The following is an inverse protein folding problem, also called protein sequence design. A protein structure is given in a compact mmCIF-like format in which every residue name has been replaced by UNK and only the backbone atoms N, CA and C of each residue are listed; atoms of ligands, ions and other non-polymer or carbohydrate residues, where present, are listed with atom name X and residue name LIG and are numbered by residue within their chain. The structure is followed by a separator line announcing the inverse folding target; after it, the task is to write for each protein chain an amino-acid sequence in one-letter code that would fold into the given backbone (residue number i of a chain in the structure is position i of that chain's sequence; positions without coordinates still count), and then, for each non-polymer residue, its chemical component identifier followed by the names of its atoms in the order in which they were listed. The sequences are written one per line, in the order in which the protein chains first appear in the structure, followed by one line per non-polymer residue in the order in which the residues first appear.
data_IF_717356588993
#
_entry.id   IF_717356588993
#
_cell.length_a   1.000
_cell.length_b   1.000
_cell.length_c   1.000
_cell.angle_alpha   90.00
_cell.angle_beta   90.00
_cell.angle_gamma   90.00
#
_symmetry.space_group_name_H-M   'P 1'
#
loop_
_entity.id
_entity.type
_entity.pdbx_description
1 polymer ?
#
# COMPACT_ATOMS: atom_id res chain seq x y z
N UNK A 1 -14.96 -13.49 17.55
CA UNK A 1 -14.12 -13.31 16.77
C UNK A 1 -14.04 -14.53 15.96
N UNK A 2 -13.66 -14.49 14.94
CA UNK A 2 -13.81 -15.44 13.83
C UNK A 2 -13.35 -15.96 12.70
N UNK A 3 -12.22 -16.69 13.15
CA UNK A 3 -11.55 -17.90 12.65
C UNK A 3 -12.15 -18.30 11.22
N UNK A 4 -13.11 -18.03 10.83
CA UNK A 4 -13.88 -18.44 10.07
C UNK A 4 -13.91 -17.28 8.68
N UNK A 5 -14.17 -16.21 9.49
CA UNK A 5 -13.83 -14.70 8.75
C UNK A 5 -12.84 -14.57 8.00
N UNK A 6 -11.66 -14.68 8.74
CA UNK A 6 -10.19 -14.22 8.59
C UNK A 6 -10.02 -15.58 7.36
N UNK A 7 -10.30 -16.85 7.67
CA UNK A 7 -10.09 -17.76 6.24
C UNK A 7 -10.01 -17.34 5.14
N UNK A 8 -11.66 -16.96 5.23
CA UNK A 8 -12.38 -16.34 3.89
C UNK A 8 -11.24 -15.50 3.62
N UNK A 9 -11.10 -13.94 3.77
CA UNK A 9 -10.39 -13.16 3.76
C UNK A 9 -9.21 -13.70 2.70
N UNK A 10 -8.39 -14.85 3.50
CA UNK A 10 -6.87 -15.39 2.89
C UNK A 10 -7.22 -15.88 1.85
N UNK A 11 -8.21 -16.32 1.91
CA UNK A 11 -8.51 -17.14 0.41
C UNK A 11 -9.06 -16.39 -0.95
N UNK A 12 -9.40 -15.12 -0.46
CA UNK A 12 -10.04 -13.79 -1.30
C UNK A 12 -8.69 -13.03 -1.41
N UNK A 13 -7.57 -13.13 -0.99
CA UNK A 13 -6.18 -12.51 -1.67
C UNK A 13 -6.11 -13.57 -2.35
N UNK A 14 -6.18 -14.90 -2.12
CA UNK A 14 -5.06 -15.67 -3.35
C UNK A 14 -5.92 -15.10 -4.40
N UNK A 15 -7.26 -15.18 -4.63
CA UNK A 15 -7.42 -15.43 -6.17
C UNK A 15 -7.41 -14.29 -6.59
N UNK A 16 -7.07 -12.94 -5.81
CA UNK A 16 -6.40 -11.56 -6.43
C UNK A 16 -4.79 -11.60 -6.66
N UNK A 17 -4.23 -12.26 -6.00
CA UNK A 17 -2.91 -11.88 -5.91
C UNK A 17 -2.39 -13.30 -5.66
N UNK A 18 -1.87 -14.11 -6.59
CA UNK A 18 -1.37 -15.90 -6.89
C UNK A 18 -0.19 -15.83 -5.64
N UNK A 19 0.70 -14.60 -5.92
CA UNK A 19 2.18 -14.46 -5.07
C UNK A 19 1.84 -13.72 -3.98
N UNK A 20 0.64 -13.16 -3.19
CA UNK A 20 0.91 -12.27 -2.19
C UNK A 20 1.05 -13.63 -0.67
N UNK A 21 1.59 -12.85 0.00
CA UNK A 21 1.77 -13.78 1.37
C UNK A 21 0.63 -13.59 2.33
N UNK A 22 0.54 -14.15 3.41
CA UNK A 22 -0.32 -14.15 4.44
C UNK A 22 -0.14 -13.36 5.54
N UNK A 23 0.45 -12.89 5.90
CA UNK A 23 0.88 -12.15 7.06
C UNK A 23 0.30 -10.82 7.34
N UNK A 24 -1.06 -10.73 6.35
CA UNK A 24 -1.71 -8.97 6.11
C UNK A 24 -3.03 -9.68 7.70
N UNK A 25 -2.87 -8.59 8.32
CA UNK A 25 -4.11 -8.77 9.27
C UNK A 25 -5.16 -8.15 8.70
N UNK A 26 -6.60 -8.35 8.48
CA UNK A 26 -7.97 -7.78 7.99
C UNK A 26 -8.61 -7.19 9.32
N UNK A 27 -8.81 -5.80 9.22
CA UNK A 27 -9.67 -5.41 9.97
C UNK A 27 -11.04 -5.17 9.66
N UNK A 28 -12.05 -5.97 10.51
CA UNK A 28 -13.45 -5.95 10.04
C UNK A 28 -14.42 -4.52 10.82
N UNK A 29 -13.51 -4.23 11.60
CA UNK A 29 -14.47 -2.87 12.35
C UNK A 29 -14.07 -1.53 11.84
N UNK A 30 -14.28 -1.03 10.84
CA UNK A 30 -13.54 0.39 9.89
C UNK A 30 -14.03 1.31 11.01
N UNK A 31 -14.71 1.43 11.49
CA UNK A 31 -15.34 2.53 12.61
C UNK A 31 -14.68 3.24 14.03
N UNK A 32 -13.44 1.83 14.16
CA UNK A 32 -12.74 2.61 15.37
C UNK A 32 -11.15 3.20 14.26
N UNK A 33 -11.32 3.47 13.55
CA UNK A 33 -10.33 3.90 12.48
C UNK A 33 -8.97 2.99 12.52
N UNK A 34 -9.32 2.18 12.46
CA UNK A 34 -8.42 0.62 12.04
C UNK A 34 -7.82 0.98 10.31
N UNK A 35 -7.22 0.49 10.15
CA UNK A 35 -6.83 0.31 8.15
C UNK A 35 -7.55 -1.17 7.87
N UNK A 36 -8.08 -1.12 6.80
CA UNK A 36 -8.53 -2.15 6.22
C UNK A 36 -7.38 -3.50 6.09
N UNK A 37 -5.98 -3.02 5.61
CA UNK A 37 -5.29 -3.75 5.76
C UNK A 37 -4.32 -3.44 6.13
N UNK A 38 -3.43 -4.36 6.98
CA UNK A 38 -1.96 -4.13 7.84
C UNK A 38 -1.20 -4.97 7.31
N UNK A 39 -0.27 -4.56 6.61
CA UNK A 39 0.94 -5.37 6.50
C UNK A 39 2.05 -5.48 7.22
N UNK A 40 2.10 -6.24 7.91
CA UNK A 40 3.43 -6.13 8.88
C UNK A 40 5.39 -6.20 8.31
N UNK A 41 6.23 -5.80 7.89
CA UNK A 41 7.72 -6.22 7.28
C UNK A 41 8.53 -5.49 7.96
N UNK A 42 9.22 -6.42 8.45
CA UNK A 42 10.31 -6.34 9.36
C UNK A 42 11.77 -6.42 8.21
N UNK A 43 11.71 -5.83 7.45
CA UNK A 43 12.79 -5.94 6.26
C UNK A 43 13.77 -4.93 6.77
N UNK A 44 15.15 -4.91 6.58
CA UNK A 44 16.30 -4.01 6.83
C UNK A 44 16.32 -2.93 5.71
N UNK A 45 16.88 -1.91 5.63
CA UNK A 45 17.37 -0.70 4.73
C UNK A 45 17.82 -1.36 3.47
N UNK A 46 18.24 -2.78 3.41
CA UNK A 46 18.90 -3.17 1.83
C UNK A 46 17.96 -3.45 1.56
N UNK A 47 16.80 -4.76 2.15
CA UNK A 47 15.74 -5.53 1.74
C UNK A 47 15.00 -4.09 0.89
N UNK A 48 14.63 -3.22 1.90
CA UNK A 48 13.66 -2.16 1.40
C UNK A 48 13.87 -1.57 0.06
N UNK A 49 15.34 -1.12 0.08
CA UNK A 49 16.33 -0.55 -1.03
C UNK A 49 15.44 -0.86 -2.39
N UNK A 50 15.42 -2.42 -2.10
CA UNK A 50 14.61 -3.21 -3.44
C UNK A 50 13.45 -3.87 -3.58
N UNK A 51 12.39 -2.91 -2.88
CA UNK A 51 11.54 -3.39 -3.45
C UNK A 51 11.12 -2.90 -4.97
N UNK A 52 11.56 -1.79 -5.82
CA UNK A 52 10.77 -1.61 -6.46
C UNK A 52 11.80 -2.44 -8.07
N UNK A 53 12.26 -3.63 -7.59
CA UNK A 53 12.75 -4.63 -7.94
C UNK A 53 12.02 -5.74 -8.13
N UNK A 54 10.71 -6.06 -7.00
CA UNK A 54 10.21 -6.94 -6.64
C UNK A 54 9.28 -7.15 -6.97
N UNK A 55 8.54 -7.56 -8.13
CA UNK A 55 7.77 -7.87 -8.63
C UNK A 55 6.64 -8.69 -8.00
N UNK A 56 6.87 -9.20 -7.30
CA UNK A 56 5.53 -10.18 -6.20
C UNK A 56 5.66 -8.65 -4.97
N UNK A 57 6.35 -8.04 -4.55
CA UNK A 57 5.82 -7.14 -3.81
C UNK A 57 4.95 -5.78 -4.29
N UNK A 58 5.61 -5.60 -5.81
CA UNK A 58 4.80 -4.51 -6.31
C UNK A 58 2.96 -5.01 -6.50
N UNK A 59 3.08 -6.20 -6.88
CA UNK A 59 1.82 -6.94 -7.43
C UNK A 59 1.31 -6.38 -6.61
N UNK A 60 1.37 -7.02 -4.98
CA UNK A 60 0.86 -7.08 -3.66
C UNK A 60 -0.41 -6.14 -3.31
N UNK A 61 1.15 -4.77 -3.72
CA UNK A 61 0.61 -3.59 -3.52
C UNK A 61 -0.55 -2.72 -4.52
N UNK A 62 -0.39 -3.14 -5.30
CA UNK A 62 -1.23 -2.61 -6.63
C UNK A 62 -2.51 -3.74 -6.40
N UNK A 63 -2.63 -4.75 -5.48
CA UNK A 63 -3.91 -5.45 -5.45
C UNK A 63 -4.28 -4.74 -3.98
N UNK A 64 -3.78 -3.96 -3.08
CA UNK A 64 -4.23 -3.66 -1.78
C UNK A 64 -4.89 -1.98 -2.61
N UNK A 65 -4.55 -1.40 -3.75
CA UNK A 65 -4.17 -0.16 -4.29
C UNK A 65 -5.89 -0.34 -4.72
N UNK A 66 -6.06 -1.55 -5.30
CA UNK A 66 -7.19 -1.95 -6.17
C UNK A 66 -9.07 -1.64 -5.27
N UNK A 67 -8.52 -1.99 -3.85
CA UNK A 67 -9.48 -2.63 -3.06
C UNK A 67 -9.63 -1.32 -1.87
N UNK A 68 -8.81 -0.50 -1.58
CA UNK A 68 -9.08 0.41 -0.52
C UNK A 68 -9.92 1.72 -1.15
N UNK A 69 -10.46 2.19 -0.46
CA UNK A 69 -11.12 3.55 -0.57
C UNK A 69 -10.64 4.74 -0.11
N UNK A 70 -9.15 4.94 0.43
CA UNK A 70 -8.38 5.97 1.00
C UNK A 70 -6.97 5.15 1.24
N UNK A 71 -5.91 6.27 1.33
CA UNK A 71 -4.86 5.53 1.60
C UNK A 71 -4.50 4.87 3.24
N UNK A 72 -5.11 5.24 3.87
CA UNK A 72 -5.69 5.13 5.09
C UNK A 72 -6.13 3.82 5.30
N UNK A 73 -6.76 3.11 4.52
CA UNK A 73 -6.95 2.12 4.67
C UNK A 73 -5.77 0.91 4.51
N UNK A 74 -4.92 0.98 4.01
CA UNK A 74 -4.00 0.68 3.91
C UNK A 74 -2.72 1.06 5.15
N UNK A 75 -2.11 -0.37 5.43
CA UNK A 75 -0.64 0.22 6.70
C UNK A 75 0.15 -0.43 6.12
N UNK A 76 1.16 0.08 5.39
CA UNK A 76 2.50 -0.76 5.96
C UNK A 76 3.34 -0.61 7.33
N UNK A 77 3.32 -1.45 7.91
CA UNK A 77 4.42 -1.53 9.34
C UNK A 77 5.34 -1.80 9.40
N UNK A 78 6.56 -0.84 9.62
CA UNK A 78 7.67 -1.45 9.45
C UNK A 78 8.26 -1.68 11.17
N UNK A 79 9.29 -2.18 11.10
CA UNK A 79 10.10 -2.68 12.45
C UNK A 79 11.37 -1.03 12.29
N UNK A 80 11.34 -0.14 13.32
CA UNK A 80 11.98 1.04 13.24
C UNK A 80 13.34 0.60 13.36
N UNK A 81 13.53 -0.63 14.09
CA UNK A 81 14.78 -1.20 14.92
C UNK A 81 15.37 -1.47 13.77
N UNK A 82 15.27 -1.68 12.34
CA UNK A 82 15.79 -2.12 10.90
C UNK A 82 16.26 -1.52 10.10
N UNK A 83 14.92 -0.50 10.05
CA UNK A 83 14.86 0.65 8.62
C UNK A 83 14.09 1.89 9.48
N UNK A 84 14.58 2.98 8.70
CA UNK A 84 14.37 4.30 8.89
C UNK A 84 13.12 4.45 8.08
N UNK A 85 12.30 4.96 8.66
CA UNK A 85 10.79 5.40 8.13
C UNK A 85 10.72 5.93 6.72
N UNK A 86 11.94 7.07 6.60
CA UNK A 86 12.44 7.85 5.31
C UNK A 86 12.77 7.37 4.24
N UNK A 87 13.74 6.02 4.59
CA UNK A 87 14.27 5.33 4.05
C UNK A 87 13.08 4.15 2.87
N UNK A 88 12.31 3.50 3.61
CA UNK A 88 11.12 3.10 3.31
C UNK A 88 10.12 4.08 2.45
N UNK A 89 10.08 5.28 2.61
CA UNK A 89 9.02 6.49 1.79
C UNK A 89 9.93 6.46 0.70
N UNK A 90 10.88 6.86 0.67
CA UNK A 90 12.08 6.77 -0.45
C UNK A 90 12.30 5.59 -1.62
N UNK A 91 12.18 4.45 -0.69
CA UNK A 91 12.01 3.11 -1.72
C UNK A 91 10.54 2.95 -2.18
N UNK A 92 9.35 3.27 -1.52
CA UNK A 92 8.00 3.19 -2.00
C UNK A 92 8.07 4.58 -3.46
N UNK A 93 8.56 5.69 -2.83
CA UNK A 93 8.52 6.68 -4.04
C UNK A 93 9.36 6.07 -5.52
N UNK A 94 9.84 5.71 -5.31
CA UNK A 94 10.79 4.45 -6.63
C UNK A 94 10.04 3.77 -7.21
N UNK A 95 9.08 3.21 -6.00
CA UNK A 95 8.26 1.93 -7.16
C UNK A 95 7.04 3.02 -7.52
N UNK A 96 6.34 3.85 -6.97
CA UNK A 96 5.62 4.78 -7.49
C UNK A 96 6.00 5.33 -8.92
N UNK A 97 7.18 6.14 -8.98
CA UNK A 97 8.22 6.72 -10.20
C UNK A 97 7.91 5.48 -11.47
N UNK A 98 8.63 4.28 -11.05
CA UNK A 98 8.77 3.47 -12.22
C UNK A 98 7.49 3.06 -12.88
N UNK A 99 6.35 3.23 -11.59
CA UNK A 99 4.98 2.31 -12.17
C UNK A 99 3.73 2.94 -12.01
N UNK A 100 3.85 4.56 -12.31
CA UNK A 100 2.93 5.83 -12.37
C UNK A 100 1.98 5.47 -13.20
N UNK A 101 1.79 5.22 -14.49
CA UNK A 101 0.74 4.63 -15.28
C UNK A 101 -0.29 3.49 -14.57
N UNK A 102 0.89 2.31 -14.52
CA UNK A 102 0.00 1.61 -13.92
C UNK A 102 -0.60 1.50 -12.51
N UNK A 103 -0.16 2.16 -11.66
CA UNK A 103 -0.32 2.49 -10.37
C UNK A 103 -1.78 3.25 -10.72
N UNK A 104 -1.64 4.28 -10.89
CA UNK A 104 -2.88 4.80 -11.44
C UNK A 104 -4.00 4.38 -12.42
N UNK A 105 -3.59 3.19 -13.04
CA UNK A 105 -4.58 2.39 -13.50
C UNK A 105 -5.27 1.54 -12.36
N UNK A 106 -4.59 1.16 -11.80
CA UNK A 106 -5.18 -0.31 -11.15
C UNK A 106 -5.98 0.57 -9.28
N UNK A 107 -5.74 1.72 -9.14
CA UNK A 107 -6.11 2.41 -8.41
C UNK A 107 -7.95 2.10 -8.40
N UNK A 108 -8.52 2.20 -6.90
CA UNK A 108 -10.15 2.19 -7.19
C UNK A 108 -10.44 3.21 -7.28
N UNK A 109 -11.76 3.31 -7.75
CA UNK A 109 -12.25 4.78 -8.65
C UNK A 109 -12.31 5.83 -7.23
N UNK A 110 -12.60 5.13 -5.83
CA UNK A 110 -13.03 5.90 -4.81
C UNK A 110 -11.28 6.04 -4.45
N UNK A 111 -10.64 5.85 -4.03
CA UNK A 111 -9.00 6.02 -3.81
C UNK A 111 -8.53 7.14 -4.36
N UNK A 112 -8.87 6.89 -5.82
CA UNK A 112 -8.74 8.11 -6.75
C UNK A 112 -9.08 9.46 -6.30
N UNK A 113 -10.53 9.60 -6.24
CA UNK A 113 -11.19 11.08 -5.62
C UNK A 113 -10.28 11.18 -4.61
N UNK A 114 -10.63 10.04 -3.50
CA UNK A 114 -9.85 10.51 -2.14
C UNK A 114 -8.21 11.44 -2.23
N UNK A 115 -7.49 11.03 -3.17
CA UNK A 115 -6.38 11.61 -3.71
C UNK A 115 -6.80 12.73 -4.52
N UNK A 116 -8.29 13.08 -5.09
CA UNK A 116 -8.48 13.99 -5.76
C UNK A 116 -7.46 14.25 -6.80
N UNK A 117 -7.35 12.72 -7.48
CA UNK A 117 -6.96 12.56 -9.10
C UNK A 117 -8.32 12.41 -9.27
N UNK A 118 -8.36 13.82 -10.31
CA UNK A 118 -9.67 14.03 -11.14
C UNK A 118 -8.78 14.31 -12.59
N UNK A 119 -9.41 13.37 -13.72
CA UNK A 119 -9.35 14.38 -15.11
C UNK A 119 -9.29 15.64 -15.29
N UNK A 120 -8.46 16.50 -15.69
CA UNK A 120 -7.76 16.15 -16.91
C UNK A 120 -6.57 16.02 -16.44
N UNK A 121 -6.35 16.59 -15.55
CA UNK A 121 -4.69 16.75 -14.05
C UNK A 121 -4.46 15.86 -13.47
N UNK A 122 -5.10 14.41 -13.42
CA UNK A 122 -4.97 13.45 -12.55
C UNK A 122 -3.35 12.62 -12.54
N UNK A 123 -3.15 12.34 -13.81
CA UNK A 123 -1.23 12.32 -13.61
C UNK A 123 -0.43 13.16 -13.02
N UNK A 124 -0.65 14.68 -13.49
CA UNK A 124 0.28 15.62 -12.82
C UNK A 124 0.23 15.69 -11.56
N UNK A 125 -0.78 15.81 -10.87
CA UNK A 125 -1.22 15.47 -9.03
C UNK A 125 -0.61 14.39 -9.00
N UNK A 126 -0.42 13.32 -9.36
CA UNK A 126 -0.17 11.95 -8.74
C UNK A 126 1.08 11.96 -8.76
N UNK A 127 1.82 12.79 -9.53
CA UNK A 127 3.26 12.96 -9.97
C UNK A 127 3.56 13.87 -8.50
N UNK A 128 3.11 15.08 -8.44
CA UNK A 128 3.22 15.88 -7.16
C UNK A 128 3.41 15.21 -5.87
N UNK A 129 1.99 14.28 -5.56
CA UNK A 129 2.10 13.68 -4.57
C UNK A 129 3.26 12.67 -4.31
N UNK A 130 3.58 12.04 -5.76
CA UNK A 130 4.56 11.06 -5.36
C UNK A 130 6.51 11.69 -5.28
N UNK A 131 6.53 13.34 -5.83
CA UNK A 131 7.57 13.43 -5.37
C UNK A 131 7.98 13.76 -3.98
N UNK A 132 6.67 14.08 -3.38
CA UNK A 132 6.19 14.84 -1.70
C UNK A 132 6.29 13.96 -0.89
N UNK A 133 7.15 13.48 -0.79
CA UNK A 133 7.19 12.29 0.57
C UNK A 133 6.97 12.39 2.06
N UNK A 134 6.45 13.65 2.24
CA UNK A 134 5.36 14.31 3.50
C UNK A 134 4.25 14.10 2.82
N UNK A 135 3.79 14.26 1.66
CA UNK A 135 2.04 14.14 1.27
C UNK A 135 1.37 12.75 1.44
N UNK A 136 0.25 12.78 1.80
CA UNK A 136 -0.98 12.18 2.02
C UNK A 136 -0.57 10.85 1.43
N UNK A 137 -0.35 10.95 0.33
CA UNK A 137 -0.14 9.60 -0.33
C UNK A 137 0.73 8.37 0.34
N UNK A 138 1.80 8.90 1.19
CA UNK A 138 2.74 8.18 1.79
C UNK A 138 1.92 7.58 3.25
N UNK A 139 0.86 8.21 3.83
CA UNK A 139 0.10 7.84 5.16
C UNK A 139 -0.13 6.39 5.11
N UNK A 140 0.32 5.46 4.19
CA UNK A 140 0.17 4.16 4.57
C UNK A 140 1.34 3.66 4.99
N UNK A 141 2.15 4.32 5.08
CA UNK A 141 3.50 3.60 5.94
C UNK A 141 3.80 3.91 7.25
N UNK A 142 3.73 3.22 8.60
CA UNK A 142 3.27 3.21 9.59
C UNK A 142 4.59 2.32 10.51
N UNK A 143 5.08 3.25 11.27
CA UNK A 143 6.57 2.72 11.84
C UNK A 143 6.02 2.29 13.20
N UNK A 144 6.78 1.60 13.67
CA UNK A 144 6.56 0.64 15.07
C UNK A 144 7.98 0.77 16.14
#
# INVERSE_FOLDING_TARGET
MNLDLDMKFEKGLDDICANCRYDVKFNTNRNEGLPLFEEFKSYNSETWSKIANDKGFIQQFESYLQKVNKIEDLAYVINSNKANINEVKQAFKEVFKRNTDEILKVMSPKLKESLELIPPNHKVRLEKLINDTNSELYNFIKSQ
#
